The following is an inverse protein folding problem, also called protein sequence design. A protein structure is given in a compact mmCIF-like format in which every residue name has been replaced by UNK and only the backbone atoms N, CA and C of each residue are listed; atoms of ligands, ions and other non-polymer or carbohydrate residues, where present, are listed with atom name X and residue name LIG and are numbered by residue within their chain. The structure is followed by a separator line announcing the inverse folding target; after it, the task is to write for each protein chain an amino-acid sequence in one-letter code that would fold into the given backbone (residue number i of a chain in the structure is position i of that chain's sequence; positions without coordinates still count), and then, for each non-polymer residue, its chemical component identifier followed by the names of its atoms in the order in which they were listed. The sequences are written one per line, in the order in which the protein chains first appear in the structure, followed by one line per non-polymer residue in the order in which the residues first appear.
data_IF_827980865635
#
_entry.id   IF_827980865635
#
_cell.length_a   1.000
_cell.length_b   1.000
_cell.length_c   1.000
_cell.angle_alpha   90.00
_cell.angle_beta   90.00
_cell.angle_gamma   90.00
#
_symmetry.space_group_name_H-M   'P 1'
#
loop_
_entity.id
_entity.type
_entity.pdbx_description
1 polymer ?
#
# COMPACT_ATOMS: atom_id res chain seq x y z
N UNK A 1 -37.23 3.28 39.35
CA UNK A 1 -36.26 1.97 38.69
C UNK A 1 -34.66 2.49 38.96
N UNK A 2 -34.42 2.11 39.58
CA UNK A 2 -33.15 2.77 39.20
C UNK A 2 -31.63 1.87 38.31
N UNK A 3 -31.23 2.25 37.24
CA UNK A 3 -30.29 1.32 36.54
C UNK A 3 -29.20 1.23 37.67
N UNK A 4 -28.68 0.13 37.14
CA UNK A 4 -27.58 -0.37 38.43
C UNK A 4 -26.01 -0.13 37.32
N UNK A 5 -25.65 1.24 37.56
CA UNK A 5 -24.71 1.53 37.39
C UNK A 5 -23.35 0.86 37.11
N UNK A 6 -23.09 -0.27 37.86
CA UNK A 6 -22.01 -1.46 37.62
C UNK A 6 -22.52 -2.19 36.70
N UNK A 7 -23.49 -2.33 37.01
CA UNK A 7 -24.26 -3.70 35.79
C UNK A 7 -23.92 -2.81 34.12
N UNK A 8 -24.02 -1.67 33.75
CA UNK A 8 -23.96 -0.70 33.06
C UNK A 8 -22.53 -0.69 31.96
N UNK A 9 -21.56 -0.29 33.77
CA UNK A 9 -20.21 -0.15 32.86
C UNK A 9 -19.60 -2.02 32.83
N UNK A 10 -20.11 -2.60 33.16
CA UNK A 10 -19.54 -4.31 33.47
C UNK A 10 -20.46 -4.22 31.35
N UNK A 11 -21.64 -4.40 31.07
CA UNK A 11 -22.51 -4.60 29.89
C UNK A 11 -21.67 -3.58 28.35
N UNK A 12 -20.89 -2.43 28.49
CA UNK A 12 -20.12 -1.57 28.24
C UNK A 12 -18.77 -2.20 27.86
N UNK A 13 -17.78 -2.41 28.67
CA UNK A 13 -16.62 -3.56 28.96
C UNK A 13 -16.77 -4.82 27.70
N UNK A 14 -17.90 -5.21 28.53
CA UNK A 14 -17.78 -6.59 27.39
C UNK A 14 -18.30 -6.24 26.13
N UNK A 15 -19.00 -5.29 25.87
CA UNK A 15 -19.29 -4.77 24.39
C UNK A 15 -17.83 -3.88 23.61
N UNK A 16 -17.39 -3.48 24.48
CA UNK A 16 -15.52 -3.12 23.83
C UNK A 16 -14.71 -4.22 23.36
N UNK A 17 -14.35 -5.27 24.38
CA UNK A 17 -13.78 -6.45 24.48
C UNK A 17 -14.07 -6.90 22.88
N UNK A 18 -15.66 -7.24 22.95
CA UNK A 18 -16.18 -7.62 21.57
C UNK A 18 -15.66 -7.18 20.11
N UNK A 19 -15.89 -5.98 20.33
CA UNK A 19 -15.66 -5.19 19.27
C UNK A 19 -14.21 -4.75 18.66
N UNK A 20 -13.38 -4.99 20.00
CA UNK A 20 -12.01 -5.25 20.03
C UNK A 20 -11.33 -6.56 19.02
N UNK A 21 -11.69 -7.50 19.77
CA UNK A 21 -11.72 -8.93 19.22
C UNK A 21 -12.35 -9.13 17.32
N UNK A 22 -13.25 -8.17 17.48
CA UNK A 22 -13.89 -8.51 15.89
C UNK A 22 -12.78 -7.41 15.03
N UNK A 23 -12.04 -6.21 15.10
CA UNK A 23 -11.18 -5.63 14.96
C UNK A 23 -10.17 -6.54 14.55
N UNK A 24 -9.46 -6.93 15.42
CA UNK A 24 -8.19 -7.53 15.19
C UNK A 24 -8.44 -8.77 14.25
N UNK A 25 -9.64 -9.78 14.58
CA UNK A 25 -9.96 -10.88 13.46
C UNK A 25 -10.01 -10.36 12.40
N UNK A 26 -10.44 -9.29 12.16
CA UNK A 26 -10.17 -8.46 10.43
C UNK A 26 -9.23 -7.94 9.74
N UNK A 27 -8.51 -7.17 10.42
CA UNK A 27 -6.74 -7.07 10.30
C UNK A 27 -6.53 -8.54 10.47
N UNK A 28 -6.13 -9.44 10.86
CA UNK A 28 -5.48 -10.94 10.70
C UNK A 28 -5.99 -11.21 9.92
N UNK A 29 -7.35 -11.53 9.25
CA UNK A 29 -7.87 -11.67 7.74
C UNK A 29 -7.32 -11.33 6.53
N UNK A 30 -7.55 -9.60 6.59
CA UNK A 30 -6.69 -8.94 5.97
C UNK A 30 -4.82 -8.97 5.68
N UNK A 31 -4.28 -9.33 6.76
CA UNK A 31 -3.18 -9.83 6.69
C UNK A 31 -3.06 -11.44 5.73
N UNK A 32 -3.67 -12.38 6.08
CA UNK A 32 -3.66 -13.66 5.63
C UNK A 32 -3.68 -13.88 4.72
N UNK A 33 -3.48 -12.49 3.86
CA UNK A 33 -3.09 -12.80 1.68
C UNK A 33 -2.32 -11.62 1.21
N UNK A 34 -2.00 -10.76 1.99
CA UNK A 34 -0.70 -9.91 1.28
C UNK A 34 0.26 -11.13 0.22
N UNK A 35 0.25 -10.86 -0.97
CA UNK A 35 1.18 -11.50 -1.80
C UNK A 35 2.24 -10.65 -2.08
N UNK A 36 3.44 -10.36 -1.75
CA UNK A 36 4.66 -9.66 -2.00
C UNK A 36 5.23 -10.05 -3.20
N UNK A 37 5.56 -9.19 -4.04
CA UNK A 37 6.25 -8.66 -5.45
C UNK A 37 7.25 -8.03 -5.02
N UNK A 38 8.59 -8.67 -6.06
CA UNK A 38 9.74 -7.79 -5.94
C UNK A 38 9.57 -7.51 -7.64
N UNK A 39 10.88 -6.42 -7.80
CA UNK A 39 11.61 -6.15 -8.83
C UNK A 39 13.06 -5.07 -8.36
N UNK A 40 14.05 -5.93 -9.32
CA UNK A 40 15.37 -5.01 -9.37
C UNK A 40 15.49 -4.23 -10.16
N UNK A 41 16.68 -3.29 -10.62
CA UNK A 41 17.11 -3.15 -11.60
C UNK A 41 17.62 -1.63 -11.70
N UNK A 42 18.44 -0.95 -12.24
CA UNK A 42 19.66 0.08 -12.56
C UNK A 42 18.71 1.54 -13.00
N UNK A 43 19.34 2.92 -12.57
CA UNK A 43 18.70 3.89 -13.51
C UNK A 43 17.29 3.95 -13.02
N UNK A 44 16.01 4.22 -13.80
CA UNK A 44 14.93 4.85 -13.40
C UNK A 44 14.10 3.61 -12.77
N UNK A 45 12.49 3.23 -12.64
CA UNK A 45 11.90 2.96 -11.95
C UNK A 45 10.67 2.61 -13.19
N UNK A 46 10.34 2.09 -13.92
CA UNK A 46 9.25 2.11 -14.56
C UNK A 46 8.13 0.98 -14.49
N UNK A 47 7.63 0.52 -13.32
CA UNK A 47 7.18 -1.21 -13.11
C UNK A 47 6.01 -1.12 -12.68
N UNK A 48 4.85 -1.74 -13.15
CA UNK A 48 3.64 -2.36 -13.04
C UNK A 48 3.29 -3.48 -12.50
N UNK A 49 2.65 -3.48 -11.35
CA UNK A 49 2.19 -5.08 -10.87
C UNK A 49 0.98 -4.64 -10.60
N UNK A 50 0.07 -6.40 -11.09
CA UNK A 50 -1.25 -6.24 -11.18
C UNK A 50 -1.60 -7.60 -10.31
N UNK A 51 -2.98 -7.82 -9.96
CA UNK A 51 -3.10 -9.37 -10.24
C UNK A 51 -4.39 -9.86 -11.02
N UNK A 52 -4.94 -11.12 -10.91
CA UNK A 52 -5.67 -11.41 -11.80
C UNK A 52 -7.17 -11.14 -11.54
N UNK A 53 -7.69 -10.24 -10.63
CA UNK A 53 -8.96 -10.37 -9.86
C UNK A 53 -8.50 -8.34 -8.96
N UNK A 54 -9.68 -8.55 -8.25
CA UNK A 54 -9.31 -7.10 -7.63
C UNK A 54 -8.61 -7.07 -6.59
N UNK A 55 -7.91 -6.03 -6.52
CA UNK A 55 -6.89 -6.47 -5.60
C UNK A 55 -6.66 -4.48 -4.60
N UNK A 56 -5.99 -4.74 -3.74
CA UNK A 56 -5.66 -3.45 -2.58
C UNK A 56 -3.96 -3.68 -2.89
N UNK A 57 -3.58 -2.46 -3.00
CA UNK A 57 -1.91 -2.00 -2.64
C UNK A 57 -1.60 -1.87 -1.25
N UNK A 58 -1.00 -2.69 -0.04
CA UNK A 58 -0.99 -2.73 1.25
C UNK A 58 0.62 -2.62 1.71
N UNK A 59 1.53 -2.32 0.82
CA UNK A 59 2.94 -1.21 0.99
C UNK A 59 3.55 -1.38 -0.04
N UNK A 60 4.32 -0.24 -0.39
CA UNK A 60 5.32 -0.12 -1.12
C UNK A 60 7.13 0.40 -0.16
N UNK A 61 8.11 -0.58 -0.96
CA UNK A 61 9.18 -0.87 -0.40
C UNK A 61 9.99 -0.19 -1.69
N UNK A 62 11.00 0.65 -1.31
CA UNK A 62 12.10 1.03 -2.15
C UNK A 62 13.36 1.43 -2.05
N UNK A 63 14.12 0.50 -1.83
CA UNK A 63 15.70 0.36 -1.08
C UNK A 63 16.23 1.31 -2.57
N UNK A 64 17.67 2.03 -2.18
CA UNK A 64 18.24 2.86 -3.86
C UNK A 64 19.86 2.66 -3.08
N UNK A 65 20.67 2.32 -3.91
CA UNK A 65 22.32 1.94 -3.65
C UNK A 65 22.94 2.62 -4.75
N UNK A 66 24.13 3.43 -4.15
CA UNK A 66 25.53 3.62 -5.73
C UNK A 66 25.45 5.14 -5.52
N UNK A 67 25.39 5.97 -6.51
CA UNK A 67 25.76 7.22 -6.47
C UNK A 67 24.25 8.36 -5.61
N UNK A 68 24.53 9.27 -5.38
CA UNK A 68 23.68 9.90 -4.45
C UNK A 68 23.13 10.38 -5.58
N UNK A 69 21.96 11.06 -4.70
CA UNK A 69 20.74 12.28 -5.32
C UNK A 69 19.19 11.32 -5.08
N UNK A 70 18.34 12.37 -4.66
CA UNK A 70 16.80 12.25 -4.59
C UNK A 70 15.97 12.76 -5.83
N UNK A 71 15.25 11.91 -6.54
CA UNK A 71 13.43 12.51 -7.37
C UNK A 71 12.40 11.99 -6.58
N UNK A 72 11.23 12.17 -6.85
CA UNK A 72 10.16 12.47 -6.48
C UNK A 72 9.65 10.78 -7.28
N UNK A 73 9.31 9.73 -6.26
CA UNK A 73 8.71 8.58 -6.82
C UNK A 73 7.39 8.27 -6.33
N UNK A 74 6.37 7.92 -7.89
CA UNK A 74 5.18 8.10 -7.62
C UNK A 74 4.58 6.96 -8.04
N UNK A 75 3.35 6.60 -6.93
CA UNK A 75 2.53 5.66 -7.07
C UNK A 75 1.75 5.64 -7.90
N UNK A 76 1.02 5.15 -9.01
CA UNK A 76 -0.19 5.44 -9.73
C UNK A 76 -1.04 4.49 -10.30
N UNK A 77 -2.45 4.44 -10.58
CA UNK A 77 -3.18 3.46 -11.34
C UNK A 77 -2.83 3.56 -13.16
N UNK A 78 -2.44 2.49 -13.44
CA UNK A 78 -2.57 2.40 -14.49
C UNK A 78 -3.90 1.43 -15.20
N UNK A 79 -4.60 2.19 -15.78
CA UNK A 79 -5.99 1.61 -15.94
C UNK A 79 -6.18 0.86 -17.48
N UNK A 80 -6.89 -0.41 -17.30
CA UNK A 80 -7.10 -1.19 -18.83
C UNK A 80 -8.18 -0.03 -19.36
N UNK A 81 -9.02 0.46 -18.58
CA UNK A 81 -9.78 1.74 -19.39
C UNK A 81 -8.87 2.34 -20.60
N UNK A 82 -8.29 2.90 -20.27
CA UNK A 82 -6.88 3.40 -21.20
C UNK A 82 -6.44 4.97 -20.51
N UNK A 83 -5.76 5.63 -20.76
CA UNK A 83 -4.62 6.61 -20.13
C UNK A 83 -5.71 7.87 -19.56
N UNK A 84 -6.67 8.17 -19.91
CA UNK A 84 -7.46 8.82 -19.58
C UNK A 84 -7.76 8.75 -17.93
N UNK A 85 -8.05 7.42 -17.82
CA UNK A 85 -8.22 6.71 -16.47
C UNK A 85 -7.45 6.88 -15.03
N UNK A 86 -6.07 6.87 -15.79
CA UNK A 86 -5.02 6.62 -15.23
C UNK A 86 -5.14 7.75 -14.01
N UNK A 87 -4.57 7.69 -12.99
CA UNK A 87 -4.49 8.36 -11.83
C UNK A 87 -3.48 8.28 -10.89
N UNK A 88 -2.89 9.54 -10.40
CA UNK A 88 -1.64 9.16 -9.41
C UNK A 88 -2.27 9.23 -7.77
N UNK A 89 -1.97 8.11 -6.79
CA UNK A 89 -2.56 7.74 -5.72
C UNK A 89 -1.74 8.06 -4.64
N UNK A 90 -0.34 8.47 -4.99
CA UNK A 90 0.70 8.76 -3.63
C UNK A 90 1.75 9.47 -4.86
N UNK A 91 2.56 10.34 -3.90
CA UNK A 91 4.06 11.36 -4.55
C UNK A 91 4.99 10.65 -2.86
N UNK A 92 6.13 10.21 -2.92
CA UNK A 92 6.91 10.40 -2.16
C UNK A 92 8.05 11.86 -2.83
N UNK A 93 8.13 12.66 -2.44
CA UNK A 93 8.33 13.84 -2.67
C UNK A 93 10.55 13.48 -3.22
N UNK A 94 10.99 13.13 -2.55
CA UNK A 94 12.29 12.80 -2.11
C UNK A 94 12.62 11.36 -1.97
N UNK A 95 12.76 10.44 -3.37
CA UNK A 95 12.96 8.86 -3.30
C UNK A 95 14.69 8.83 -3.86
N UNK A 96 15.70 7.87 -3.37
CA UNK A 96 16.90 7.93 -3.60
C UNK A 96 17.70 7.11 -2.40
N UNK A 97 18.97 7.44 -2.40
CA UNK A 97 20.16 7.24 -1.61
C UNK A 97 20.08 7.81 -0.83
N UNK A 98 19.93 7.02 0.58
CA UNK A 98 19.51 7.17 1.76
C UNK A 98 18.07 8.08 1.94
N UNK A 99 17.33 7.90 1.05
CA UNK A 99 16.00 8.33 0.97
C UNK A 99 15.36 7.16 1.05
N UNK A 100 15.09 5.81 1.20
CA UNK A 100 14.44 4.72 0.71
C UNK A 100 12.83 5.08 1.01
N UNK A 101 12.04 4.49 0.00
CA UNK A 101 10.41 4.10 0.41
C UNK A 101 10.04 3.28 1.03
N UNK A 102 9.44 4.02 1.96
CA UNK A 102 9.04 2.70 3.03
C UNK A 102 6.98 3.39 3.09
N UNK A 103 6.66 2.68 2.71
CA UNK A 103 5.33 3.22 2.57
C UNK A 103 3.72 2.02 2.97
N UNK A 104 3.08 2.29 4.20
CA UNK A 104 2.30 2.11 4.18
C UNK A 104 0.79 1.68 4.05
N UNK A 105 -0.02 1.64 3.92
CA UNK A 105 -0.99 1.92 2.82
C UNK A 105 -2.46 1.82 3.82
N UNK A 106 -3.16 3.04 4.98
CA UNK A 106 -3.74 2.88 6.27
C UNK A 106 -5.22 2.49 6.08
N UNK A 107 -5.42 2.70 4.56
CA UNK A 107 -6.98 2.99 4.35
C UNK A 107 -7.48 0.75 4.17
N UNK A 108 -7.48 0.07 4.97
CA UNK A 108 -7.93 -1.13 4.89
C UNK A 108 -8.78 -1.32 4.89
N UNK A 109 -10.12 -0.43 4.76
CA UNK A 109 -11.47 -0.35 4.97
C UNK A 109 -12.00 0.00 4.28
N UNK A 110 -13.14 -0.44 2.95
CA UNK A 110 -13.71 -0.61 1.84
C UNK A 110 -15.04 1.17 1.91
N UNK A 111 -14.55 2.34 1.45
CA UNK A 111 -14.53 2.36 -0.13
C UNK A 111 -12.48 2.63 0.14
N UNK A 112 -11.59 1.93 0.09
CA UNK A 112 -10.20 2.03 -0.60
C UNK A 112 -9.65 3.01 -1.58
N UNK A 113 -9.11 4.11 -1.64
CA UNK A 113 -7.90 4.82 -2.35
C UNK A 113 -7.11 3.84 -2.81
N UNK A 114 -6.78 2.68 -2.52
CA UNK A 114 -5.16 1.61 -2.56
C UNK A 114 -5.90 0.58 -3.41
N UNK A 115 -7.25 -0.15 -3.65
CA UNK A 115 -8.21 -0.88 -4.15
C UNK A 115 -8.49 -0.43 -5.37
N UNK A 116 -7.58 -1.31 -6.07
CA UNK A 116 -7.51 -1.58 -7.85
C UNK A 116 -8.27 -2.59 -8.47
N UNK A 117 -9.42 -2.29 -9.70
CA UNK A 117 -10.01 -3.11 -9.99
C UNK A 117 -9.45 -4.09 -10.87
N UNK A 118 -10.51 -5.60 -10.92
CA UNK A 118 -9.55 -6.28 -12.24
C UNK A 118 -9.34 -5.39 -13.17
N UNK A 119 -8.17 -5.81 -13.47
CA UNK A 119 -7.39 -5.27 -14.42
C UNK A 119 -6.59 -4.37 -14.72
N UNK A 120 -6.96 -3.56 -13.97
CA UNK A 120 -5.98 -2.18 -13.78
C UNK A 120 -4.71 -2.69 -12.99
N UNK A 121 -3.62 -2.02 -13.14
CA UNK A 121 -2.23 -2.44 -12.97
C UNK A 121 -2.46 -1.04 -11.44
N UNK A 122 -1.39 -1.53 -10.31
CA UNK A 122 -0.63 -0.62 -9.80
C UNK A 122 0.66 -0.17 -10.77
N UNK A 123 0.86 1.18 -10.73
CA UNK A 123 2.49 1.55 -11.79
C UNK A 123 2.70 2.56 -10.32
N UNK A 124 4.75 1.97 -10.93
CA UNK A 124 5.59 2.60 -9.48
C UNK A 124 6.63 3.01 -10.79
N UNK A 125 6.69 4.67 -10.27
CA UNK A 125 7.64 5.06 -11.36
C UNK A 125 8.56 6.24 -10.62
N UNK A 126 9.85 6.08 -10.80
CA UNK A 126 10.88 7.15 -10.02
C UNK A 126 11.78 7.38 -11.54
N UNK A 127 11.79 8.49 -12.01
CA UNK A 127 13.41 9.24 -12.69
C UNK A 127 14.39 9.33 -11.81
N UNK A 128 15.47 8.32 -12.50
CA UNK A 128 16.47 8.34 -11.93
C UNK A 128 17.21 9.65 -11.88
N UNK A 129 17.92 10.62 -10.88
CA UNK A 129 18.71 11.73 -10.52
C UNK A 129 19.96 11.44 -11.58
N UNK A 130 20.65 10.28 -11.59
CA UNK A 130 21.86 9.91 -11.60
C UNK A 130 22.34 8.45 -12.70
N UNK A 131 21.20 8.71 -13.66
CA UNK A 131 21.03 7.36 -14.49
C UNK A 131 22.10 6.41 -14.65
N UNK A 132 21.91 5.19 -14.90
CA UNK A 132 23.29 4.53 -14.84
C UNK A 132 24.10 3.85 -13.26
N UNK A 133 23.85 5.19 -12.23
CA UNK A 133 24.72 5.04 -11.24
C UNK A 133 23.99 4.79 -9.73
N UNK A 134 22.71 4.47 -10.08
CA UNK A 134 21.52 4.22 -8.87
C UNK A 134 21.19 2.80 -9.28
N UNK A 135 21.38 2.17 -8.49
CA UNK A 135 20.46 0.59 -8.12
C UNK A 135 19.42 0.65 -6.93
N UNK A 136 18.31 0.09 -7.81
CA UNK A 136 16.89 -0.20 -6.97
C UNK A 136 16.48 -1.29 -6.54
N UNK A 137 16.37 -1.89 -5.14
CA UNK A 137 15.42 -2.79 -5.28
C UNK A 137 14.27 -2.56 -4.56
N UNK A 138 13.11 -3.06 -4.96
CA UNK A 138 11.48 -2.87 -5.46
C UNK A 138 10.48 -3.65 -4.71
N UNK A 139 9.99 -3.68 -3.55
CA UNK A 139 9.04 -4.84 -3.45
C UNK A 139 7.08 -3.99 -2.78
N UNK A 140 6.72 -4.82 -3.52
CA UNK A 140 5.19 -4.07 -3.13
C UNK A 140 4.27 -5.82 -2.44
N UNK A 141 3.20 -5.04 -1.67
CA UNK A 141 2.43 -5.75 -0.95
C UNK A 141 1.01 -5.81 -1.80
N UNK A 142 0.62 -7.03 -2.04
CA UNK A 142 -1.01 -6.89 -2.51
C UNK A 142 -1.84 -7.41 -2.18
N UNK A 143 -3.14 -7.27 -1.40
CA UNK A 143 -3.79 -8.27 -1.25
C UNK A 143 -4.85 -8.68 -2.29
N UNK A 144 -5.65 -9.46 -2.22
CA UNK A 144 -7.39 -9.72 -2.77
C UNK A 144 -8.08 -8.98 -2.23
N UNK A 145 -9.39 -8.27 -3.06
CA UNK A 145 -9.76 -7.32 -2.25
C UNK A 145 -11.30 -7.98 -2.44
N UNK A 146 -12.09 -7.67 -1.70
CA UNK A 146 -13.77 -8.40 -2.05
C UNK A 146 -14.58 -7.73 -2.74
#
# INVERSE_FOLDING_TARGET
MTTDIPTLIQAAQEELDRQAAELSDQEARQLRTVTAKTATGTSSIAHTFKLDRRFRLVYVRCHFTGAPGTAAFRVSVSSAGGSAYNTVLATVAAAGVNADVNQRMDALTEPSPWTIRQGDAVRLDWISPSPGLITWGLEVGLAPAS
#
